data_IF_563555666495
#
_entry.id   IF_563555666495
#
_cell.length_a   1.000
_cell.length_b   1.000
_cell.length_c   1.000
_cell.angle_alpha   90.00
_cell.angle_beta   90.00
_cell.angle_gamma   90.00
#
_symmetry.space_group_name_H-M   'P 1'
#
loop_
_entity.id
_entity.type
_entity.pdbx_description
1 polymer ?
#
# COMPACT_ATOMS: atom_id res chain seq x y z
N UNK A 1 1.61 -10.72 -31.12
CA UNK A 1 1.69 -11.90 -31.81
C UNK A 1 0.29 -12.58 -31.68
N UNK A 2 -0.10 -13.29 -32.33
CA UNK A 2 -1.26 -14.49 -32.02
C UNK A 2 -1.14 -15.15 -31.36
N UNK A 3 -2.15 -15.55 -30.50
CA UNK A 3 -2.50 -16.84 -29.55
C UNK A 3 -2.80 -17.92 -30.45
N UNK A 4 -1.74 -19.08 -30.23
CA UNK A 4 -1.76 -20.47 -30.81
C UNK A 4 -3.51 -21.12 -30.82
N UNK A 5 -3.92 -20.98 -31.82
CA UNK A 5 -5.56 -21.54 -31.99
C UNK A 5 -5.55 -22.68 -31.02
N UNK A 6 -4.60 -23.86 -30.74
CA UNK A 6 -4.76 -25.05 -30.04
C UNK A 6 -4.60 -24.37 -28.35
N UNK A 7 -4.36 -23.55 -27.74
CA UNK A 7 -4.38 -22.61 -26.76
C UNK A 7 -5.62 -22.73 -26.29
N UNK A 8 -6.16 -23.67 -25.14
CA UNK A 8 -7.19 -23.28 -24.09
C UNK A 8 -6.85 -22.94 -23.31
N UNK A 9 -7.62 -21.72 -22.96
CA UNK A 9 -7.68 -21.50 -21.58
C UNK A 9 -8.75 -21.67 -20.78
N UNK A 10 -8.31 -23.03 -19.64
CA UNK A 10 -9.60 -23.66 -18.69
C UNK A 10 -8.84 -23.02 -17.25
N UNK A 11 -10.53 -23.54 -16.19
CA UNK A 11 -9.38 -23.79 -14.85
C UNK A 11 -9.55 -25.07 -14.23
N UNK A 12 -8.68 -25.28 -14.11
CA UNK A 12 -9.13 -26.87 -12.47
C UNK A 12 -10.01 -26.47 -11.71
N UNK A 13 -10.93 -27.53 -11.23
CA UNK A 13 -11.83 -27.53 -10.44
C UNK A 13 -10.85 -27.42 -8.71
N UNK A 14 -9.30 -27.61 -9.02
CA UNK A 14 -8.86 -27.83 -7.78
C UNK A 14 -8.42 -26.77 -7.11
N UNK A 15 -8.41 -25.71 -8.11
CA UNK A 15 -7.92 -24.19 -7.58
C UNK A 15 -9.18 -23.09 -7.05
N UNK A 16 -10.24 -23.88 -7.31
CA UNK A 16 -11.32 -23.44 -6.58
C UNK A 16 -11.87 -23.75 -5.36
N UNK A 17 -10.60 -24.86 -4.65
CA UNK A 17 -10.84 -25.36 -3.22
C UNK A 17 -9.48 -24.60 -3.04
N UNK A 18 -9.65 -23.75 -2.27
CA UNK A 18 -8.72 -23.10 -1.39
C UNK A 18 -8.18 -23.72 -0.11
N UNK A 19 -7.02 -23.78 -0.22
CA UNK A 19 -6.56 -24.34 1.32
C UNK A 19 -7.22 -23.35 2.54
N UNK A 20 -7.20 -24.07 3.76
CA UNK A 20 -7.49 -23.47 4.65
C UNK A 20 -6.52 -22.07 4.79
N UNK A 21 -7.17 -21.13 5.26
CA UNK A 21 -6.28 -19.86 5.80
C UNK A 21 -5.14 -20.53 7.00
N UNK A 22 -3.92 -19.87 7.23
CA UNK A 22 -2.75 -20.39 8.00
C UNK A 22 -1.70 -18.53 7.93
N UNK A 23 -0.96 -18.74 8.96
CA UNK A 23 0.20 -17.95 8.92
C UNK A 23 0.90 -18.01 7.74
N UNK A 24 1.46 -17.58 7.17
CA UNK A 24 2.50 -17.66 5.83
C UNK A 24 3.91 -18.99 6.67
N UNK A 25 4.24 -19.90 6.17
CA UNK A 25 5.35 -20.24 6.32
C UNK A 25 6.55 -19.88 5.85
N UNK A 26 6.52 -19.21 5.22
CA UNK A 26 7.84 -18.03 5.03
C UNK A 26 7.30 -16.68 4.75
N UNK A 27 8.44 -15.58 5.25
CA UNK A 27 7.80 -14.22 4.75
C UNK A 27 8.68 -13.83 3.20
N UNK A 28 8.28 -12.36 2.94
CA UNK A 28 8.48 -11.95 1.43
C UNK A 28 10.47 -11.75 1.57
N UNK A 29 10.92 -11.22 2.60
CA UNK A 29 12.23 -11.44 2.82
C UNK A 29 13.07 -12.47 3.19
N UNK A 30 12.82 -13.83 3.47
CA UNK A 30 12.88 -15.25 2.35
C UNK A 30 13.18 -15.25 1.46
N UNK A 31 12.39 -15.22 0.57
CA UNK A 31 11.59 -15.54 -0.89
C UNK A 31 12.70 -14.64 -1.38
N UNK A 32 13.02 -13.53 -1.39
CA UNK A 32 13.67 -12.20 -2.29
C UNK A 32 14.10 -11.16 -1.57
N UNK A 33 15.39 -10.80 -1.97
CA UNK A 33 16.10 -9.68 -1.05
C UNK A 33 15.90 -8.19 -1.56
N UNK A 34 15.51 -8.33 -2.84
CA UNK A 34 14.90 -6.62 -3.92
C UNK A 34 14.10 -7.03 -5.00
N UNK A 35 13.14 -5.84 -5.60
CA UNK A 35 12.67 -6.32 -6.49
C UNK A 35 12.88 -6.80 -7.90
N UNK A 36 14.37 -6.05 -8.22
CA UNK A 36 15.43 -6.45 -9.34
C UNK A 36 15.34 -7.68 -9.66
N UNK A 37 14.84 -8.74 -8.76
CA UNK A 37 15.00 -10.05 -9.29
C UNK A 37 14.26 -10.56 -10.27
N UNK A 38 12.82 -9.66 -10.39
CA UNK A 38 11.48 -10.07 -11.12
C UNK A 38 11.64 -8.85 -12.31
N UNK A 39 12.80 -8.26 -13.27
CA UNK A 39 13.24 -7.45 -13.79
C UNK A 39 12.27 -7.69 -15.00
N UNK A 40 12.80 -9.11 -15.50
CA UNK A 40 12.51 -9.87 -16.44
C UNK A 40 11.50 -10.01 -16.57
N UNK A 41 10.39 -10.45 -15.76
CA UNK A 41 9.33 -10.65 -15.32
C UNK A 41 8.29 -9.34 -15.64
N UNK A 42 8.57 -8.17 -14.75
CA UNK A 42 7.97 -6.79 -14.81
C UNK A 42 8.22 -6.38 -16.08
N UNK A 43 9.37 -6.32 -16.87
CA UNK A 43 9.65 -5.83 -18.40
C UNK A 43 8.59 -6.03 -19.08
N UNK A 44 8.18 -7.49 -19.37
CA UNK A 44 7.33 -8.55 -19.83
C UNK A 44 5.90 -8.13 -19.52
N UNK A 45 5.32 -7.89 -18.18
CA UNK A 45 4.18 -7.30 -17.75
C UNK A 45 4.02 -6.06 -18.47
N UNK A 46 4.61 -5.14 -18.08
CA UNK A 46 5.19 -3.90 -18.66
C UNK A 46 4.65 -3.66 -20.31
N UNK A 47 5.45 -4.35 -21.27
CA UNK A 47 5.71 -5.07 -22.41
C UNK A 47 3.47 -5.03 -22.72
N UNK A 48 3.31 -6.28 -22.20
CA UNK A 48 1.94 -6.74 -22.39
C UNK A 48 0.66 -5.05 -22.03
N UNK A 49 1.43 -4.43 -21.06
CA UNK A 49 -0.05 -3.10 -20.81
C UNK A 49 -0.29 -2.37 -21.76
N UNK A 50 0.88 -2.64 -22.64
CA UNK A 50 0.74 -1.12 -23.48
C UNK A 50 0.35 -1.69 -24.80
N UNK A 51 0.08 -2.94 -24.88
CA UNK A 51 -1.02 -3.43 -25.99
C UNK A 51 -2.30 -3.70 -25.44
N UNK A 52 -3.24 -3.93 -26.31
CA UNK A 52 -4.58 -4.37 -26.65
C UNK A 52 -5.10 -5.77 -27.02
N UNK A 53 -5.49 -6.19 -26.52
CA UNK A 53 -6.06 -7.75 -26.79
C UNK A 53 -7.42 -7.73 -26.76
N UNK A 54 -7.83 -8.49 -28.27
CA UNK A 54 -9.15 -8.86 -28.36
C UNK A 54 -10.14 -9.79 -27.70
N UNK A 55 -9.24 -10.63 -26.58
CA UNK A 55 -9.87 -11.68 -25.65
C UNK A 55 -9.35 -11.81 -24.26
N UNK A 56 -9.95 -12.13 -23.42
CA UNK A 56 -9.38 -12.46 -22.45
C UNK A 56 -7.97 -13.70 -22.20
N UNK A 57 -8.79 -14.77 -23.81
CA UNK A 57 -7.52 -15.36 -23.55
C UNK A 57 -6.52 -15.19 -24.06
N UNK A 58 -6.59 -13.89 -25.10
CA UNK A 58 -5.55 -13.94 -25.90
C UNK A 58 -4.31 -12.91 -24.89
N UNK A 59 -4.86 -12.12 -23.83
CA UNK A 59 -4.11 -11.48 -23.05
C UNK A 59 -3.66 -12.48 -21.87
N UNK A 60 -4.36 -13.46 -21.68
CA UNK A 60 -3.67 -14.30 -20.69
C UNK A 60 -2.91 -15.26 -21.29
N UNK A 61 -2.91 -15.49 -22.58
CA UNK A 61 -2.01 -16.12 -23.29
C UNK A 61 -0.42 -15.26 -23.53
N UNK A 62 -0.48 -14.06 -23.74
CA UNK A 62 0.76 -13.54 -23.93
C UNK A 62 1.27 -12.91 -22.39
N UNK A 63 0.12 -12.51 -21.70
CA UNK A 63 0.74 -12.59 -20.26
C UNK A 63 1.72 -13.59 -19.54
N UNK A 64 1.18 -14.56 -19.22
CA UNK A 64 1.24 -15.72 -18.56
C UNK A 64 1.64 -16.60 -19.42
N UNK A 65 1.23 -17.26 -20.22
CA UNK A 65 1.21 -18.64 -20.71
C UNK A 65 2.04 -18.64 -22.30
N UNK A 66 2.51 -17.66 -22.64
CA UNK A 66 3.55 -17.33 -23.42
C UNK A 66 5.00 -18.09 -22.94
N UNK A 67 5.14 -17.50 -21.89
CA UNK A 67 6.25 -17.75 -21.34
C UNK A 67 6.20 -19.23 -19.86
N UNK A 68 7.35 -20.08 -19.63
CA UNK A 68 7.21 -20.84 -18.25
C UNK A 68 7.77 -20.33 -17.38
N UNK A 69 6.89 -19.50 -16.68
CA UNK A 69 7.06 -18.81 -15.04
C UNK A 69 6.65 -19.75 -13.83
N UNK A 70 7.15 -19.79 -12.79
CA UNK A 70 6.51 -20.03 -11.79
C UNK A 70 5.53 -19.86 -11.26
N UNK A 71 5.11 -20.71 -10.27
CA UNK A 71 3.81 -19.90 -9.14
C UNK A 71 3.90 -18.29 -8.97
N UNK A 72 5.22 -17.89 -8.77
CA UNK A 72 5.43 -16.69 -7.69
C UNK A 72 5.58 -15.55 -9.32
N UNK A 73 6.40 -15.66 -10.41
CA UNK A 73 6.30 -15.19 -11.56
C UNK A 73 5.22 -15.04 -12.04
N UNK A 74 4.12 -15.89 -12.04
CA UNK A 74 2.94 -15.88 -12.49
C UNK A 74 1.88 -14.69 -11.88
N UNK A 75 1.92 -15.08 -10.40
CA UNK A 75 1.52 -14.03 -9.81
C UNK A 75 2.29 -12.21 -9.74
N UNK A 76 3.40 -12.46 -10.09
CA UNK A 76 3.99 -11.42 -10.01
C UNK A 76 3.88 -10.65 -11.61
N UNK A 77 3.64 -11.49 -12.69
CA UNK A 77 3.33 -10.39 -13.78
C UNK A 77 2.09 -10.21 -14.01
N UNK A 78 0.75 -10.83 -13.45
CA UNK A 78 -0.28 -10.18 -13.58
C UNK A 78 -0.36 -9.31 -12.45
N UNK A 79 0.24 -8.77 -10.98
CA UNK A 79 0.17 -8.31 -10.44
C UNK A 79 0.68 -6.77 -10.70
N UNK A 80 1.92 -6.76 -11.42
CA UNK A 80 2.90 -5.96 -12.32
C UNK A 80 2.30 -5.15 -13.66
N UNK A 81 1.47 -6.25 -14.34
CA UNK A 81 0.41 -5.78 -15.19
C UNK A 81 -0.69 -4.82 -14.56
N UNK A 82 -1.11 -4.99 -13.70
CA UNK A 82 -2.00 -4.79 -13.43
C UNK A 82 -2.01 -3.22 -12.83
N UNK A 83 -0.56 -2.72 -12.15
CA UNK A 83 -0.10 -1.61 -11.77
C UNK A 83 0.25 -0.92 -12.25
N UNK A 84 0.57 -1.12 -14.21
CA UNK A 84 0.75 -0.65 -15.28
C UNK A 84 -0.41 -0.44 -16.35
N UNK A 85 -1.47 -1.23 -16.22
CA UNK A 85 -2.55 -1.25 -17.60
C UNK A 85 -3.29 -0.30 -16.88
N UNK A 86 -3.95 0.66 -17.54
CA UNK A 86 -4.74 1.73 -17.48
C UNK A 86 -6.35 0.83 -17.32
N UNK A 87 -7.03 0.61 -15.88
CA UNK A 87 -7.59 -0.57 -16.10
C UNK A 87 -9.29 0.25 -16.96
N UNK A 88 -9.24 1.52 -16.75
CA UNK A 88 -10.42 2.58 -17.43
C UNK A 88 -10.65 2.55 -18.64
N UNK A 89 -9.20 2.63 -19.22
CA UNK A 89 -9.25 2.28 -20.84
C UNK A 89 -9.25 1.09 -21.93
N UNK A 90 -8.98 -0.04 -20.86
CA UNK A 90 -9.23 -1.57 -21.54
C UNK A 90 -10.31 -1.65 -22.27
N UNK A 91 -10.19 -2.35 -23.54
CA UNK A 91 -11.43 -2.85 -24.19
C UNK A 91 -11.00 -4.39 -24.55
N UNK A 92 -12.38 -4.92 -24.98
CA UNK A 92 -11.82 -6.25 -25.80
C UNK A 92 -13.11 -6.50 -26.76
N UNK A 93 -12.92 -7.17 -27.71
CA UNK A 93 -13.93 -6.75 -29.30
C UNK A 93 -15.52 -7.63 -29.06
N UNK A 94 -15.64 -8.61 -28.10
CA UNK A 94 -16.56 -9.32 -27.70
C UNK A 94 -16.61 -9.86 -26.23
N UNK A 95 -17.83 -8.98 -25.56
CA UNK A 95 -18.11 -9.09 -23.96
C UNK A 95 -19.45 -10.08 -23.32
N UNK A 96 -18.89 -11.65 -23.45
CA UNK A 96 -20.36 -12.19 -23.22
C UNK A 96 -20.82 -12.19 -21.33
N UNK A 97 -21.85 -11.94 -21.28
CA UNK A 97 -22.25 -12.32 -19.89
C UNK A 97 -21.77 -13.06 -18.91
N UNK A 98 -21.00 -13.02 -17.57
CA UNK A 98 -20.79 -13.22 -16.72
C UNK A 98 -18.88 -13.74 -16.99
N UNK A 99 -18.51 -13.34 -18.68
CA UNK A 99 -17.34 -13.34 -18.95
C UNK A 99 -16.48 -13.01 -18.19
N UNK A 100 -14.51 -13.44 -17.72
CA UNK A 100 -13.65 -12.35 -17.27
C UNK A 100 -13.61 -11.00 -18.02
N UNK A 101 -13.97 -10.97 -19.23
CA UNK A 101 -13.83 -9.71 -19.83
C UNK A 101 -14.92 -8.81 -19.34
N UNK A 102 -15.96 -9.59 -19.13
CA UNK A 102 -17.05 -8.79 -18.33
C UNK A 102 -16.85 -8.01 -17.61
N UNK A 103 -16.30 -9.07 -16.10
CA UNK A 103 -15.94 -8.56 -15.15
C UNK A 103 -15.00 -7.61 -15.21
N UNK A 104 -13.50 -7.64 -15.84
CA UNK A 104 -12.88 -6.75 -15.77
C UNK A 104 -13.12 -5.68 -16.56
N UNK A 105 -14.14 -5.40 -17.36
CA UNK A 105 -14.64 -4.08 -18.06
C UNK A 105 -15.78 -3.33 -16.87
N UNK A 106 -16.36 -4.09 -15.77
CA UNK A 106 -17.17 -3.40 -14.64
C UNK A 106 -16.57 -2.73 -14.36
N UNK A 107 -15.07 -2.51 -14.19
CA UNK A 107 -14.19 -1.43 -13.10
C UNK A 107 -14.68 -0.02 -13.80
N UNK A 108 -14.46 -0.26 -14.98
CA UNK A 108 -14.69 1.89 -15.43
C UNK A 108 -16.28 1.69 -14.59
N UNK A 109 -16.83 0.92 -14.81
CA UNK A 109 -18.74 1.50 -13.65
C UNK A 109 -18.46 1.60 -12.02
N UNK A 110 -17.07 0.82 -11.73
CA UNK A 110 -16.86 0.81 -10.62
C UNK A 110 -17.92 0.15 -9.84
N UNK A 111 -18.11 -1.48 -10.39
CA UNK A 111 -18.95 -2.07 -10.14
C UNK A 111 -17.72 -3.66 -9.46
N UNK A 112 -16.53 -3.77 -10.14
CA UNK A 112 -15.83 -4.49 -9.59
C UNK A 112 -14.74 -3.94 -8.34
N UNK A 113 -13.72 -4.59 -8.05
CA UNK A 113 -12.53 -4.04 -7.51
C UNK A 113 -11.31 -4.63 -7.89
N UNK A 114 -9.98 -4.01 -7.87
CA UNK A 114 -8.82 -4.73 -8.12
C UNK A 114 -8.79 -6.07 -7.84
N UNK A 115 -9.02 -6.06 -6.46
CA UNK A 115 -8.99 -7.34 -5.67
C UNK A 115 -9.67 -8.39 -6.30
N UNK A 116 -10.95 -8.36 -7.10
CA UNK A 116 -11.80 -8.87 -8.06
C UNK A 116 -10.80 -9.39 -9.21
N UNK A 117 -10.68 -8.31 -9.96
CA UNK A 117 -9.54 -8.51 -11.49
C UNK A 117 -8.16 -9.64 -11.08
N UNK A 118 -7.65 -9.38 -9.86
CA UNK A 118 -6.92 -10.14 -9.61
C UNK A 118 -7.06 -11.80 -9.31
N UNK A 119 -7.86 -11.91 -8.34
CA UNK A 119 -8.51 -12.95 -8.42
C UNK A 119 -8.89 -13.68 -9.54
N UNK A 120 -9.36 -13.18 -10.35
CA UNK A 120 -9.56 -14.07 -11.16
C UNK A 120 -8.58 -13.96 -12.64
N UNK A 121 -7.71 -13.42 -12.53
CA UNK A 121 -6.34 -13.57 -13.62
C UNK A 121 -5.75 -14.62 -13.19
N UNK A 122 -5.32 -14.75 -11.32
CA UNK A 122 -5.07 -15.59 -10.81
C UNK A 122 -5.57 -16.91 -10.77
N UNK A 123 -6.85 -17.27 -10.58
CA UNK A 123 -7.74 -18.57 -10.90
C UNK A 123 -7.23 -18.85 -12.36
N UNK A 124 -7.32 -18.29 -13.28
CA UNK A 124 -6.66 -18.61 -14.98
C UNK A 124 -5.76 -18.81 -15.12
N UNK A 125 -4.90 -18.30 -14.09
CA UNK A 125 -3.29 -18.53 -13.61
C UNK A 125 -3.33 -19.67 -13.22
N UNK A 126 -3.82 -20.40 -12.92
CA UNK A 126 -3.72 -21.65 -11.82
C UNK A 126 -3.30 -21.58 -10.46
N UNK A 127 -3.52 -20.45 -9.94
CA UNK A 127 -3.04 -20.43 -8.72
C UNK A 127 -4.37 -19.78 -7.53
N UNK A 128 -4.14 -20.39 -6.71
CA UNK A 128 -5.41 -20.28 -5.67
C UNK A 128 -5.14 -18.49 -4.64
N UNK A 129 -6.31 -17.72 -5.43
CA UNK A 129 -6.00 -16.54 -4.83
C UNK A 129 -7.36 -16.20 -3.95
N UNK A 130 -7.45 -15.49 -2.80
CA UNK A 130 -8.95 -15.17 -2.74
C UNK A 130 -8.89 -13.73 -2.29
N UNK A 131 -9.68 -12.95 -2.96
CA UNK A 131 -10.34 -11.48 -2.19
C UNK A 131 -10.79 -11.98 -0.90
N UNK A 132 -10.08 -10.98 -0.38
CA UNK A 132 -10.01 -10.23 1.41
C UNK A 132 -10.94 -8.96 1.59
N UNK A 133 -12.39 -9.37 1.65
CA UNK A 133 -12.90 -7.56 2.29
C UNK A 133 -12.31 -7.14 3.89
N UNK A 134 -12.66 -6.22 3.76
CA UNK A 134 -12.09 -5.45 5.45
C UNK A 134 -11.73 -4.04 5.31
N UNK A 135 -11.67 -3.51 6.10
CA UNK A 135 -10.92 -2.26 6.87
C UNK A 135 -9.40 -1.85 6.70
N UNK A 136 -9.17 -0.79 5.55
CA UNK A 136 -7.95 -0.44 5.86
C UNK A 136 -7.87 1.15 6.14
N UNK A 137 -6.92 1.13 6.62
CA UNK A 137 -6.51 2.53 7.51
C UNK A 137 -6.00 3.28 5.74
N UNK A 138 -7.49 4.26 5.16
CA UNK A 138 -7.09 4.88 3.64
C UNK A 138 -6.30 6.32 3.97
N UNK A 139 -6.68 6.68 2.82
CA UNK A 139 -6.18 8.30 2.93
C UNK A 139 -6.96 9.05 3.81
N UNK A 140 -7.98 8.75 4.13
CA UNK A 140 -8.87 9.67 5.08
C UNK A 140 -9.26 9.20 6.27
N UNK A 141 -8.63 7.91 6.65
CA UNK A 141 -8.20 7.76 8.20
C UNK A 141 -7.28 8.78 8.81
N UNK A 142 -7.99 9.08 10.16
CA UNK A 142 -7.53 9.54 10.85
C UNK A 142 -6.78 8.45 12.19
N UNK A 143 -5.97 8.44 13.18
CA UNK A 143 -5.80 8.25 14.04
C UNK A 143 -6.57 8.27 15.23
N UNK A 144 -7.43 6.83 15.47
CA UNK A 144 -8.57 7.32 16.68
C UNK A 144 -10.08 7.24 15.88
N UNK A 145 -9.90 7.22 14.64
CA UNK A 145 -11.38 6.73 14.14
C UNK A 145 -11.20 5.29 14.49
N UNK A 146 -12.77 5.04 14.22
CA UNK A 146 -13.52 3.69 14.54
C UNK A 146 -14.02 3.31 12.86
N UNK A 147 -13.85 2.11 13.62
CA UNK A 147 -14.58 1.46 12.30
C UNK A 147 -15.70 0.43 12.68
N UNK A 148 -15.93 0.42 13.91
CA UNK A 148 -17.05 -0.97 14.46
C UNK A 148 -18.20 -0.17 13.63
N UNK A 149 -19.62 -0.86 12.93
CA UNK A 149 -20.60 -0.40 12.37
C UNK A 149 -20.61 0.18 11.18
N UNK A 150 -19.48 0.31 10.78
CA UNK A 150 -18.95 0.82 9.45
C UNK A 150 -18.63 -0.32 8.41
N UNK A 151 -19.16 -0.44 7.17
CA UNK A 151 -19.14 -1.45 5.78
C UNK A 151 -17.76 -1.29 5.85
N UNK A 152 -17.02 -2.29 5.23
CA UNK A 152 -15.73 -2.12 5.06
C UNK A 152 -15.28 -1.34 3.85
N UNK A 153 -14.21 -0.84 3.80
CA UNK A 153 -13.96 0.07 2.63
C UNK A 153 -13.14 -0.28 1.62
N UNK A 154 -12.57 -1.40 2.16
CA UNK A 154 -11.43 -1.84 1.09
C UNK A 154 -11.49 -3.58 0.59
N UNK A 155 -10.69 -3.68 -0.08
CA UNK A 155 -10.13 -5.42 -0.66
C UNK A 155 -8.84 -5.17 -0.90
N UNK A 156 -8.28 -6.75 -0.95
CA UNK A 156 -7.22 -7.10 -1.29
C UNK A 156 -7.18 -8.54 -1.58
N UNK A 157 -6.08 -9.36 -1.51
CA UNK A 157 -5.43 -10.81 -2.08
C UNK A 157 -5.05 -11.34 -0.64
N UNK A 158 -5.25 -12.25 -1.20
CA UNK A 158 -4.27 -13.47 -0.22
C UNK A 158 -4.30 -14.51 -1.74
N UNK A 159 -2.67 -14.86 -1.80
CA UNK A 159 -2.67 -15.89 -2.48
C UNK A 159 -1.72 -17.15 -2.18
N UNK A 160 -1.73 -18.40 -2.53
CA UNK A 160 -1.50 -19.83 -2.05
C UNK A 160 -0.19 -20.02 -3.21
N UNK A 161 1.04 -19.86 -2.64
CA UNK A 161 2.39 -20.15 -3.34
C UNK A 161 3.16 -21.05 -2.56
N UNK A 162 3.69 -22.03 -2.99
CA UNK A 162 4.80 -22.89 -2.43
C UNK A 162 4.08 -23.10 -1.04
N UNK A 163 2.76 -23.60 -0.96
CA UNK A 163 1.83 -24.06 0.58
C UNK A 163 2.42 -23.15 1.41
N UNK A 164 2.54 -21.78 1.02
CA UNK A 164 1.89 -20.57 1.91
C UNK A 164 1.32 -19.45 1.47
N UNK A 165 0.43 -19.15 2.11
CA UNK A 165 -0.34 -17.43 2.02
C UNK A 165 0.61 -16.60 2.08
N UNK A 166 0.25 -16.16 0.93
CA UNK A 166 1.15 -14.40 0.74
C UNK A 166 0.04 -12.86 0.50
N UNK A 167 0.44 -12.45 1.03
CA UNK A 167 -0.73 -11.03 1.16
C UNK A 167 -0.22 -10.27 -0.35
N UNK A 168 -1.39 -10.12 -1.07
CA UNK A 168 -1.47 -8.73 -2.35
C UNK A 168 -2.46 -7.80 -2.08
N UNK A 169 -1.68 -6.91 -2.60
CA UNK A 169 -2.80 -5.38 -2.87
C UNK A 169 -2.62 -4.82 -4.06
N UNK A 170 -3.13 -5.05 -5.09
CA UNK A 170 -3.19 -4.48 -6.56
C UNK A 170 -3.15 -2.78 -6.55
N UNK A 171 -4.37 -3.20 -6.00
CA UNK A 171 -4.87 -0.63 -6.25
C UNK A 171 -3.56 -0.79 -5.21
N UNK A 172 -3.19 -0.54 -4.06
CA UNK A 172 -2.31 0.05 -3.35
C UNK A 172 -0.78 0.44 -3.69
N UNK A 173 -0.66 -0.81 -4.77
CA UNK A 173 0.61 -1.07 -5.47
C UNK A 173 0.59 0.15 -6.65
N UNK A 174 -0.30 0.71 -6.77
CA UNK A 174 -0.68 1.61 -8.30
C UNK A 174 -0.94 2.81 -7.39
N UNK A 175 -0.10 3.71 -7.65
CA UNK A 175 -0.20 5.11 -6.96
C UNK A 175 -0.38 5.97 -8.33
N UNK A 176 -1.39 6.68 -8.20
CA UNK A 176 -1.95 7.43 -9.21
C UNK A 176 -1.28 8.79 -8.64
N UNK A 177 -0.35 9.65 -8.99
CA UNK A 177 0.06 10.75 -9.29
C UNK A 177 -0.82 11.96 -9.95
N UNK A 178 -1.71 12.05 -9.67
CA UNK A 178 -2.20 13.49 -9.73
C UNK A 178 -1.52 14.33 -9.74
N UNK A 179 -0.67 14.80 -11.17
CA UNK A 179 0.03 16.37 -10.94
C UNK A 179 -1.33 17.31 -10.65
N UNK A 180 -0.99 17.99 -9.52
CA UNK A 180 -1.93 19.01 -8.92
C UNK A 180 -2.13 20.41 -10.00
N UNK A 181 -1.96 20.46 -11.01
CA UNK A 181 -2.23 21.20 -12.15
C UNK A 181 -3.17 20.64 -12.82
N UNK A 182 -4.14 20.77 -13.09
CA UNK A 182 -4.74 20.63 -14.59
C UNK A 182 -4.76 20.65 -16.36
N UNK A 183 -3.89 19.17 -15.87
CA UNK A 183 -3.31 18.61 -17.18
C UNK A 183 -3.75 17.03 -17.26
N UNK A 184 -4.71 16.43 -17.49
CA UNK A 184 -5.46 15.21 -18.03
C UNK A 184 -4.43 13.79 -18.39
N UNK A 185 -3.10 14.76 -18.69
CA UNK A 185 -2.32 13.76 -19.50
C UNK A 185 -1.11 13.63 -18.38
N UNK A 186 -0.48 13.55 -17.64
CA UNK A 186 0.19 13.04 -16.97
C UNK A 186 0.46 12.36 -15.74
N UNK A 187 -0.31 11.19 -15.64
CA UNK A 187 -0.94 10.15 -14.51
C UNK A 187 0.59 9.34 -14.53
N UNK A 188 1.93 10.01 -13.20
CA UNK A 188 2.42 9.41 -13.07
C UNK A 188 2.46 7.77 -12.01
N UNK A 189 2.48 6.83 -12.91
CA UNK A 189 2.34 5.97 -12.56
C UNK A 189 3.29 5.17 -11.07
N UNK A 190 3.34 6.51 -10.02
CA UNK A 190 4.57 5.73 -9.04
C UNK A 190 4.04 4.06 -9.02
N UNK A 191 4.69 3.03 -9.02
CA UNK A 191 4.74 1.62 -7.99
C UNK A 191 5.36 1.34 -7.04
N UNK A 192 4.72 0.83 -6.30
CA UNK A 192 4.89 0.30 -4.96
C UNK A 192 5.13 -0.89 -4.73
N UNK A 193 6.25 -1.70 -4.69
CA UNK A 193 6.41 -3.14 -4.56
C UNK A 193 6.01 -3.79 -3.13
N UNK A 194 5.95 -2.98 -2.01
CA UNK A 194 5.57 -3.01 -0.69
C UNK A 194 4.01 -4.17 -0.73
N UNK A 195 3.50 -3.95 -1.41
CA UNK A 195 2.31 -4.51 -1.27
C UNK A 195 2.49 -5.80 -2.34
N UNK A 196 3.26 -6.11 -2.55
CA UNK A 196 3.55 -7.54 -3.22
C UNK A 196 4.20 -8.57 -1.75
N UNK A 197 3.79 -9.45 -1.79
CA UNK A 197 3.63 -10.52 -1.01
C UNK A 197 3.98 -9.45 0.76
N UNK A 198 3.01 -8.75 0.91
CA UNK A 198 3.35 -8.29 2.30
C UNK A 198 3.50 -8.93 3.66
N UNK A 199 4.02 -8.91 4.37
CA UNK A 199 4.32 -9.83 5.68
C UNK A 199 3.25 -9.45 6.55
N UNK A 200 2.31 -10.05 7.17
CA UNK A 200 1.35 -10.30 8.17
C UNK A 200 1.36 -8.88 9.27
N UNK A 201 2.70 -8.98 9.78
CA UNK A 201 3.30 -8.31 10.81
C UNK A 201 3.03 -7.06 10.60
N UNK A 202 3.34 -6.03 8.82
CA UNK A 202 3.26 -5.38 8.70
C UNK A 202 1.88 -4.88 8.14
N UNK A 203 1.22 -5.64 7.33
CA UNK A 203 -0.01 -5.61 6.61
C UNK A 203 -1.06 -5.17 7.64
N UNK A 204 -0.77 -5.69 9.37
CA UNK A 204 -2.15 -5.15 10.33
C UNK A 204 -1.92 -3.57 10.68
N UNK A 205 -1.02 -3.12 10.10
CA UNK A 205 -0.77 -1.60 10.73
C UNK A 205 -2.05 -0.42 9.70
N UNK A 206 -2.44 -1.55 8.44
CA UNK A 206 -3.24 -0.73 7.73
C UNK A 206 -4.05 -1.21 7.40
N UNK A 207 -4.55 -2.81 7.34
CA UNK A 207 -5.31 -3.77 6.88
C UNK A 207 -5.56 -4.87 7.77
N UNK A 208 -7.00 -4.91 7.96
CA UNK A 208 -7.88 -5.46 8.85
C UNK A 208 -9.39 -6.46 7.92
N UNK A 209 -8.76 -7.38 7.85
CA UNK A 209 -10.03 -8.43 7.36
C UNK A 209 -11.37 -8.46 8.29
N UNK A 210 -12.49 -8.41 7.47
CA UNK A 210 -13.90 -9.10 8.07
C UNK A 210 -13.32 -10.44 8.77
N UNK A 211 -13.26 -11.35 8.17
CA UNK A 211 -13.02 -13.18 8.59
C UNK A 211 -11.61 -12.87 9.07
N UNK A 212 -11.59 -12.67 10.47
CA UNK A 212 -10.05 -12.60 11.27
C UNK A 212 -9.43 -13.76 10.87
N UNK A 213 -9.57 -14.78 10.33
CA UNK A 213 -8.68 -16.05 9.77
C UNK A 213 -7.59 -15.44 9.02
N UNK A 214 -7.62 -14.06 7.65
CA UNK A 214 -7.44 -13.63 7.38
C UNK A 214 -6.19 -12.64 7.32
N UNK A 215 -6.31 -12.61 8.39
CA UNK A 215 -4.93 -11.60 9.00
C UNK A 215 -3.82 -12.44 9.39
N UNK A 216 -3.82 -13.79 9.31
CA UNK A 216 -2.38 -14.45 8.78
C UNK A 216 -1.61 -14.05 10.02
N UNK A 217 -1.55 -13.71 11.25
CA UNK A 217 -0.98 -13.35 12.03
C UNK A 217 -1.36 -14.79 12.97
N UNK A 218 -0.23 -15.41 13.74
CA UNK A 218 -0.03 -16.05 14.82
C UNK A 218 -1.00 -16.21 16.06
N UNK A 219 -0.93 -14.36 16.24
CA UNK A 219 -1.94 -14.00 17.29
C UNK A 219 -2.73 -12.87 16.71
N UNK A 220 -4.38 -13.58 16.05
CA UNK A 220 -4.64 -12.58 15.17
C UNK A 220 -5.01 -11.20 16.94
N UNK A 221 -5.27 -9.87 15.96
CA UNK A 221 -5.53 -8.80 16.57
C UNK A 221 -7.55 -8.85 16.80
N UNK A 222 -7.68 -8.13 17.76
CA UNK A 222 -9.01 -7.25 17.67
C UNK A 222 -9.21 -5.83 17.03
N UNK A 223 -10.15 -5.33 16.24
CA UNK A 223 -10.87 -4.43 15.66
C UNK A 223 -10.23 -3.03 16.48
N UNK A 224 -10.27 -3.53 18.41
CA UNK A 224 -10.18 -2.55 18.75
C UNK A 224 -8.15 -2.04 18.74
N UNK A 225 -7.70 -3.41 18.80
CA UNK A 225 -6.32 -3.47 18.94
C UNK A 225 -5.79 -2.79 17.42
N UNK A 226 -6.15 -3.36 16.58
CA UNK A 226 -6.44 -2.79 15.11
C UNK A 226 -6.12 -0.93 15.00
N UNK A 227 -7.30 -0.94 15.19
CA UNK A 227 -8.02 0.48 15.84
C UNK A 227 -7.11 1.87 16.40
N UNK A 228 -6.14 1.13 17.55
CA UNK A 228 -5.17 1.79 18.35
C UNK A 228 -3.72 1.83 18.30
N UNK A 229 -3.46 0.91 16.73
CA UNK A 229 -2.05 1.15 16.03
C UNK A 229 -2.20 2.27 15.45
N UNK A 230 -0.66 2.61 15.36
CA UNK A 230 -0.19 4.04 14.59
C UNK A 230 -0.37 3.84 12.98
N UNK A 231 -0.83 4.69 12.09
CA UNK A 231 -0.75 4.72 10.73
C UNK A 231 0.67 4.48 10.25
N UNK A 232 0.81 3.23 9.62
CA UNK A 232 2.09 3.06 8.86
C UNK A 232 1.52 3.06 7.65
N UNK A 233 2.66 3.45 6.27
CA UNK A 233 2.62 3.38 4.86
C UNK A 233 4.04 2.57 4.70
N UNK A 234 3.85 2.03 3.68
CA UNK A 234 5.03 1.40 2.49
C UNK A 234 6.67 2.02 2.75
N UNK A 235 6.44 3.23 2.79
CA UNK A 235 7.85 4.21 3.29
C UNK A 235 8.11 3.80 4.83
N UNK A 236 7.23 3.49 5.85
CA UNK A 236 8.10 3.38 6.89
C UNK A 236 8.97 1.34 7.05
N UNK A 237 8.18 0.54 6.19
CA UNK A 237 8.77 -0.25 6.58
C UNK A 237 10.34 -0.41 5.70
N UNK A 238 9.90 0.01 4.53
CA UNK A 238 11.42 0.30 3.65
C UNK A 238 12.70 1.03 4.15
N UNK A 239 12.29 2.10 4.64
CA UNK A 239 13.28 2.98 5.72
C UNK A 239 13.76 1.79 6.95
N UNK A 240 12.94 0.61 6.83
CA UNK A 240 13.46 -0.20 7.92
C UNK A 240 12.75 0.29 9.45
N UNK A 241 12.08 1.42 9.48
CA UNK A 241 11.74 1.83 10.52
C UNK A 241 11.25 1.35 12.06
N UNK A 242 11.24 1.48 13.12
CA UNK A 242 10.52 0.78 14.30
C UNK A 242 10.32 1.73 15.72
N UNK A 243 9.23 1.62 16.46
CA UNK A 243 8.15 2.20 17.24
C UNK A 243 9.53 2.08 18.41
N UNK A 244 10.22 2.81 18.99
CA UNK A 244 10.98 2.00 20.06
C UNK A 244 10.33 2.88 21.44
N UNK A 245 9.29 3.46 21.62
CA UNK A 245 8.54 3.42 22.80
C UNK A 245 6.59 3.44 22.59
N UNK A 246 6.31 4.30 21.91
CA UNK A 246 4.93 4.48 21.72
C UNK A 246 4.67 3.49 20.42
N UNK A 247 3.87 2.65 21.21
CA UNK A 247 2.79 1.85 19.70
C UNK A 247 1.56 1.40 19.63
N UNK A 248 0.91 3.27 19.98
CA UNK A 248 -0.29 3.46 19.81
C UNK A 248 -0.39 4.84 18.62
N UNK A 249 -1.61 4.81 17.78
CA UNK A 249 -1.89 5.77 17.30
C UNK A 249 -2.34 7.15 18.03
N UNK A 250 -2.87 7.12 18.76
CA UNK A 250 -3.40 8.31 20.01
C UNK A 250 -2.37 8.13 21.31
N UNK A 251 -1.48 9.71 21.77
CA UNK A 251 -0.83 9.55 22.93
C UNK A 251 -1.29 10.74 23.50
N UNK A 252 -1.60 10.58 25.05
CA UNK A 252 -2.48 11.58 25.58
C UNK A 252 -0.98 12.40 26.32
N UNK A 253 -1.35 13.73 26.36
CA UNK A 253 -0.27 14.23 27.13
C UNK A 253 -1.35 15.38 28.30
N UNK A 254 -0.32 15.46 29.73
CA UNK A 254 -1.13 16.54 30.37
C UNK A 254 -0.76 17.86 30.23
N UNK A 255 0.63 17.80 30.02
CA UNK A 255 1.18 19.59 29.88
C UNK A 255 1.94 19.73 28.40
N UNK A 256 1.40 19.19 27.29
CA UNK A 256 1.53 19.29 26.35
C UNK A 256 3.29 18.82 25.62
N UNK A 257 3.98 18.25 27.09
CA UNK A 257 5.03 18.06 26.63
C UNK A 257 5.15 16.57 25.82
N UNK A 258 5.76 16.02 24.87
CA UNK A 258 5.81 14.77 24.22
C UNK A 258 7.30 14.12 23.99
N UNK A 259 7.49 13.26 24.24
CA UNK A 259 9.03 12.81 23.53
C UNK A 259 8.37 11.30 22.81
N UNK A 260 8.66 11.48 21.18
CA UNK A 260 8.27 10.32 20.50
C UNK A 260 9.83 9.97 19.76
N UNK A 261 10.69 8.62 20.00
CA UNK A 261 11.04 8.13 19.22
C UNK A 261 11.14 6.74 18.39
N UNK A 262 11.85 7.48 17.20
CA UNK A 262 11.65 5.61 16.13
C UNK A 262 12.91 5.48 16.00
N UNK A 263 13.31 4.31 15.36
CA UNK A 263 14.44 3.33 15.13
C UNK A 263 14.22 3.58 14.01
N UNK A 264 15.48 3.78 12.97
CA UNK A 264 15.58 3.57 11.35
C UNK A 264 16.94 2.50 11.55
N UNK A 265 16.53 1.53 10.38
CA UNK A 265 17.96 0.70 10.09
C UNK A 265 18.77 0.90 8.64
N UNK A 266 17.85 1.77 7.83
CA UNK A 266 17.98 2.29 6.35
C UNK A 266 18.49 3.68 5.97
N UNK A 267 19.20 4.18 5.60
CA UNK A 267 19.44 5.47 5.42
C UNK A 267 18.45 6.64 4.69
N UNK A 268 17.88 7.29 5.51
CA UNK A 268 16.50 7.87 4.85
C UNK A 268 16.27 9.75 5.00
N UNK A 269 15.86 10.34 4.24
CA UNK A 269 15.73 12.01 4.57
C UNK A 269 14.58 11.36 5.43
N UNK A 270 14.16 12.46 6.35
CA UNK A 270 12.98 12.49 7.29
C UNK A 270 12.37 13.82 7.36
N UNK A 271 11.47 14.56 7.00
CA UNK A 271 10.49 15.46 7.69
C UNK A 271 8.89 15.42 8.55
N UNK A 272 8.29 15.86 8.57
CA UNK A 272 7.83 16.26 9.22
C UNK A 272 6.32 17.24 9.19
N UNK A 273 5.22 16.88 9.19
CA UNK A 273 4.03 17.99 9.32
C UNK A 273 3.38 17.61 10.84
N UNK A 274 3.53 18.90 11.71
CA UNK A 274 2.12 18.93 12.60
C UNK A 274 0.88 19.70 12.25
N UNK A 275 0.00 18.92 12.64
CA UNK A 275 -1.12 20.06 12.28
C UNK A 275 -2.04 19.55 13.79
N UNK A 276 -2.75 21.00 13.88
CA UNK A 276 -3.58 21.20 14.84
C UNK A 276 -5.17 20.67 14.55
N UNK A 277 -6.29 20.35 14.82
CA UNK A 277 -7.83 20.32 14.61
C UNK A 277 -8.08 21.68 15.55
N UNK A 278 -8.98 22.28 14.08
CA UNK A 278 -9.94 23.72 14.52
C UNK A 278 -10.81 23.21 15.63
N UNK A 279 -10.91 24.44 16.62
CA UNK A 279 -12.01 24.06 17.28
C UNK A 279 -11.61 23.04 18.84
N UNK A 280 -10.87 22.21 18.53
CA UNK A 280 -10.44 21.07 19.63
C UNK A 280 -9.84 21.87 21.00
N UNK A 281 -9.21 22.82 20.85
CA UNK A 281 -9.02 23.54 22.03
C UNK A 281 -9.81 23.24 22.90
N UNK A 282 -10.95 24.61 23.12
CA UNK A 282 -12.33 24.57 22.99
C UNK A 282 -13.37 23.77 23.63
N UNK A 283 -13.26 22.83 22.87
CA UNK A 283 -14.25 21.31 23.20
C UNK A 283 -13.97 20.69 24.51
N UNK A 284 -14.98 20.00 25.43
CA UNK A 284 -14.67 19.09 26.49
C UNK A 284 -14.26 17.89 26.55
N UNK A 285 -14.61 17.53 25.28
CA UNK A 285 -14.09 16.00 24.74
C UNK A 285 -13.56 16.02 23.10
N UNK A 286 -12.52 16.14 23.18
CA UNK A 286 -11.65 16.68 21.68
C UNK A 286 -11.40 15.36 21.40
N UNK A 287 -11.32 14.09 21.45
CA UNK A 287 -11.13 13.03 21.13
C UNK A 287 -11.71 12.36 20.47
N UNK A 288 -12.98 12.83 20.58
CA UNK A 288 -14.10 12.55 20.21
C UNK A 288 -14.71 12.91 18.35
N UNK A 289 -14.22 14.80 18.27
CA UNK A 289 -14.87 15.50 17.32
C UNK A 289 -13.90 14.50 15.78
N UNK A 290 -14.95 14.71 14.75
CA UNK A 290 -14.38 14.43 13.82
C UNK A 290 -13.15 14.80 13.08
N UNK A 291 -12.33 14.22 12.39
CA UNK A 291 -11.33 15.03 11.84
C UNK A 291 -11.54 15.18 10.21
N UNK A 292 -11.19 16.24 9.52
CA UNK A 292 -11.19 16.38 7.82
C UNK A 292 -10.08 17.47 7.54
N UNK A 293 -9.14 17.10 6.33
CA UNK A 293 -8.59 17.90 5.85
C UNK A 293 -8.58 19.59 5.77
N UNK A 294 -9.70 19.47 5.68
CA UNK A 294 -10.27 21.28 5.44
C UNK A 294 -9.50 21.76 7.19
N UNK A 295 -9.80 20.93 8.13
CA UNK A 295 -10.29 21.80 9.22
C UNK A 295 -9.06 20.94 10.11
N UNK A 296 -7.63 21.05 9.64
CA UNK A 296 -6.37 20.96 10.11
C UNK A 296 -5.21 22.18 9.63
N UNK A 297 -5.16 22.72 10.39
CA UNK A 297 -3.81 23.73 10.34
C UNK A 297 -2.47 23.47 10.61
N UNK A 298 -1.84 24.49 10.21
CA UNK A 298 -0.02 23.81 10.40
C UNK A 298 0.74 25.17 11.21
N UNK A 299 -0.43 26.43 11.77
CA UNK A 299 -0.38 27.27 12.41
C UNK A 299 -1.24 27.07 13.77
N UNK A 300 -0.71 28.17 14.74
CA UNK A 300 -1.50 28.12 15.66
C UNK A 300 -2.78 29.34 15.58
N UNK A 301 -3.75 29.09 15.65
CA UNK A 301 -5.11 30.05 15.45
C UNK A 301 -4.92 31.49 15.96
N UNK A 302 -4.66 32.55 15.44
CA UNK A 302 -4.88 33.99 15.70
C UNK A 302 -3.32 34.19 15.85
N UNK A 303 -2.43 33.78 15.48
CA UNK A 303 -1.38 34.30 15.56
C UNK A 303 0.02 33.87 14.73
N UNK A 304 -0.45 33.67 13.32
CA UNK A 304 -0.06 32.79 12.34
C UNK A 304 1.35 32.26 12.76
N UNK A 305 1.87 32.15 13.66
CA UNK A 305 2.88 31.06 13.95
C UNK A 305 3.44 29.59 13.43
N UNK A 306 3.95 29.22 12.81
CA UNK A 306 4.05 27.65 12.85
C UNK A 306 4.22 26.48 13.82
N UNK A 307 3.50 25.87 13.80
CA UNK A 307 3.53 24.35 14.56
C UNK A 307 4.59 23.49 14.93
N UNK A 308 5.25 23.90 13.72
CA UNK A 308 6.89 23.56 13.58
C UNK A 308 8.05 24.29 14.56
N UNK A 309 7.89 25.13 14.70
CA UNK A 309 8.54 25.77 15.71
C UNK A 309 8.02 25.19 17.36
N UNK A 310 7.88 24.76 17.50
CA UNK A 310 6.80 23.50 19.20
C UNK A 310 7.28 22.37 18.80
N UNK A 311 7.87 22.03 18.00
CA UNK A 311 8.85 20.72 17.59
C UNK A 311 10.41 20.54 17.29
N UNK A 312 11.16 19.85 18.30
CA UNK A 312 12.69 19.80 17.96
C UNK A 312 12.21 18.57 17.59
N UNK A 313 13.26 18.13 16.37
CA UNK A 313 13.60 17.04 15.91
C UNK A 313 15.19 16.79 15.67
N UNK A 314 15.18 15.48 16.59
CA UNK A 314 17.08 15.13 16.10
C UNK A 314 17.05 14.01 15.95
N UNK A 315 18.06 13.93 14.78
CA UNK A 315 17.82 12.97 14.06
C UNK A 315 19.57 12.13 14.47
N UNK A 316 19.67 11.12 15.29
CA UNK A 316 20.57 10.43 15.38
C UNK A 316 21.34 8.98 14.23
N UNK A 317 21.96 8.26 14.44
CA UNK A 317 22.62 7.51 12.88
C UNK A 317 21.28 6.43 12.74
N UNK A 318 20.70 5.76 13.94
CA UNK A 318 20.07 5.37 14.01
C UNK A 318 18.36 5.26 14.38
N UNK A 319 17.87 7.07 14.56
CA UNK A 319 16.57 6.71 15.63
C UNK A 319 16.44 8.76 15.01
N UNK A 320 15.37 8.49 15.24
CA UNK A 320 14.89 10.20 15.50
C UNK A 320 13.67 10.06 16.07
N UNK A 321 14.41 11.39 16.81
CA UNK A 321 13.38 11.94 18.34
C UNK A 321 12.72 13.36 17.78
N UNK A 322 11.90 13.50 18.34
CA UNK A 322 11.11 14.50 17.98
C UNK A 322 10.02 14.93 19.79
N UNK A 323 10.98 16.01 20.16
CA UNK A 323 9.87 16.65 21.43
C UNK A 323 9.24 17.66 21.13
N UNK A 324 8.00 17.49 21.82
CA UNK A 324 6.87 18.44 21.32
C UNK A 324 6.67 19.29 22.50
N UNK A 325 6.54 20.12 22.30
CA UNK A 325 5.87 21.36 23.73
C UNK A 325 5.05 22.10 22.87
N UNK A 326 3.47 21.02 22.90
CA UNK A 326 2.39 21.67 22.37
C UNK A 326 2.26 23.05 22.95
N UNK A 327 1.77 24.60 22.09
CA UNK A 327 1.50 25.50 22.78
C UNK A 327 -0.23 25.59 23.11
N UNK A 328 -0.98 24.74 22.58
CA UNK A 328 -2.48 24.90 23.66
C UNK A 328 -3.14 23.21 23.21
N UNK A 329 -4.05 23.29 24.50
CA UNK A 329 -4.84 22.12 24.32
C UNK A 329 -5.35 22.19 22.70
N UNK A 330 -6.00 20.98 22.70
CA UNK A 330 -6.12 20.39 21.15
C UNK A 330 -6.03 18.98 20.63
N UNK A 331 -6.13 18.77 19.81
CA UNK A 331 -5.97 17.64 18.92
C UNK A 331 -5.27 17.91 17.95
N UNK A 332 -3.52 17.23 17.77
CA UNK A 332 -2.29 16.89 17.00
C UNK A 332 -2.22 16.19 16.41
N UNK A 333 -2.04 16.09 14.76
CA UNK A 333 -1.63 15.02 13.73
C UNK A 333 -0.34 15.45 13.58
N UNK A 334 0.43 14.00 14.05
CA UNK A 334 1.90 14.57 13.42
C UNK A 334 1.76 13.58 11.97
N UNK A 335 2.37 13.34 10.86
CA UNK A 335 2.80 12.85 9.65
C UNK A 335 4.37 12.79 9.77
N UNK A 336 4.98 11.67 10.08
CA UNK A 336 6.09 11.72 9.19
C UNK A 336 6.59 11.28 7.80
N UNK A 337 7.01 11.89 7.36
CA UNK A 337 7.28 12.07 5.90
C UNK A 337 8.91 10.65 5.69
N UNK A 338 8.74 9.90 4.76
CA UNK A 338 10.34 9.52 4.72
C UNK A 338 10.64 9.39 3.75
N UNK A 339 11.85 9.61 2.97
CA UNK A 339 12.45 9.41 1.40
C UNK A 339 13.61 8.31 1.62
N UNK A 340 13.42 7.15 1.03
CA UNK A 340 14.89 6.03 0.82
C UNK A 340 15.66 7.02 0.02
N UNK A 341 17.12 6.94 0.90
CA UNK A 341 18.08 7.43 0.14
C UNK A 341 18.49 6.46 -0.42
N UNK A 342 18.33 6.22 -1.56
CA UNK A 342 18.88 5.37 -2.67
C UNK A 342 20.74 6.24 -2.76
N UNK A 343 21.21 6.60 -2.22
CA UNK A 343 22.72 6.23 -2.33
C UNK A 343 23.51 5.67 -3.33
N UNK A 344 23.11 5.57 -4.54
CA UNK A 344 24.26 4.32 -5.47
C UNK A 344 24.98 5.59 -5.53
N UNK A 345 26.28 4.89 -4.17
CA UNK A 345 27.58 5.24 -4.12
C UNK A 345 27.76 5.64 -5.89
N UNK A 346 28.29 6.90 -6.27
CA UNK A 346 28.63 7.52 -7.46
C UNK A 346 29.82 6.57 -7.55
N UNK A 347 29.85 5.36 -8.84
CA UNK A 347 31.07 5.01 -9.76
C UNK A 347 31.88 6.54 -10.23
N UNK A 348 33.08 6.96 -9.71
CA UNK A 348 33.32 7.82 -9.88
C UNK A 348 33.65 8.12 -11.58
N UNK A 349 32.84 9.15 -11.71
CA UNK A 349 33.01 10.21 -12.82
C UNK A 349 33.07 11.75 -11.93
N UNK A 350 34.74 11.85 -12.31
CA UNK A 350 35.15 13.08 -11.77
C UNK A 350 34.14 14.17 -12.21
N UNK A 351 33.67 15.17 -11.36
CA UNK A 351 33.14 16.30 -11.59
C UNK A 351 34.11 17.03 -10.53
N UNK A 352 34.66 18.30 -11.45
CA UNK A 352 35.61 19.35 -11.20
C UNK A 352 34.97 20.22 -9.76
N UNK A 353 36.21 20.67 -9.04
CA UNK A 353 36.27 21.67 -7.96
C UNK A 353 35.17 22.66 -8.63
N UNK A 354 34.29 23.45 -7.39
CA UNK A 354 33.43 24.48 -7.99
C UNK A 354 33.19 24.75 -6.46
N UNK A 355 33.52 25.51 -5.65
CA UNK A 355 33.95 26.96 -4.07
C UNK A 355 33.08 27.90 -4.86
N UNK A 356 31.98 27.93 -4.12
CA UNK A 356 31.71 29.73 -4.21
C UNK A 356 30.78 29.99 -2.55
N UNK A 357 31.86 31.16 -2.33
CA UNK A 357 32.07 31.31 -0.65
C UNK A 357 30.56 31.48 -0.20
#
# INVERSE_FOLDING_TARGET
>A
MSTPTAFCLSVSPDVLKHPPPAPPKYLKHQVYDAPEVFSRVDEHAIQVSYNEYPTFRDLMWNLVYKFKLSELERARVIFRWMTTKNMQKMTFQEVAAGSPEEILLMFKQNKTSFAKIYEIMCTYAELHCVTVSGYAKGVDYFPGDRFQGLPPNHSWNVIYIQESWQLVDAHWATRYLSSGKNLQENVVYEYDDFYFMMEPQQAVYSHFPEDCRWQLLSKPLTLAQFESLPLTKSQFFKCAMDFRQEHFGVVYTTVGCLRMTFGFWKPGCFTYKLQHLLGSANDPKPEFLPARPTDLTDTLPNTNLELKLFVLQESTVDSLNYYFRLPCRGVFYLTIYAQVNYLRLPTYSKFEKGLLM
#
